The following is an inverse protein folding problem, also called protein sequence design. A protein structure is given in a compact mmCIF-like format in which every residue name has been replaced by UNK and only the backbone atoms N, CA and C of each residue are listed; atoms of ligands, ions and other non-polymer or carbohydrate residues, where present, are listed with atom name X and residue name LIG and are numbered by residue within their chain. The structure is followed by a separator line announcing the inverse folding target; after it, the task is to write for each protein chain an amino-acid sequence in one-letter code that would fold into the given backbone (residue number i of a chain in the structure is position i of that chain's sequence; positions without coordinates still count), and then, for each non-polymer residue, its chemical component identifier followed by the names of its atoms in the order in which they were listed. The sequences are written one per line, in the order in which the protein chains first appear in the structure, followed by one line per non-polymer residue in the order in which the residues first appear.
data_IF_861509627770
#
_entry.id   IF_861509627770
#
_cell.length_a   1.000
_cell.length_b   1.000
_cell.length_c   1.000
_cell.angle_alpha   90.00
_cell.angle_beta   90.00
_cell.angle_gamma   90.00
#
_symmetry.space_group_name_H-M   'P 1'
#
loop_
_entity.id
_entity.type
_entity.pdbx_description
1 polymer ?
#
# COMPACT_ATOMS: atom_id res chain seq x y z
N UNK A 1 12.32 -15.69 0.69
CA UNK A 1 11.43 -15.33 1.89
C UNK A 1 11.59 -13.74 1.52
N UNK A 2 11.80 -12.76 1.45
CA UNK A 2 11.45 -11.27 1.16
C UNK A 2 10.32 -11.37 0.79
N UNK A 3 10.48 -11.67 -0.70
CA UNK A 3 9.67 -11.54 -1.88
C UNK A 3 8.06 -11.89 -1.31
N UNK A 4 8.31 -13.40 -0.71
CA UNK A 4 6.64 -13.65 -0.13
C UNK A 4 6.36 -12.75 0.60
N UNK A 5 6.91 -11.84 1.59
CA UNK A 5 7.02 -11.24 2.98
C UNK A 5 6.11 -10.53 1.89
N UNK A 6 7.09 -9.54 1.04
CA UNK A 6 6.25 -8.17 0.33
C UNK A 6 4.72 -8.46 -0.44
N UNK A 7 4.99 -9.56 -1.06
CA UNK A 7 3.97 -10.03 -2.03
C UNK A 7 2.66 -9.90 -0.58
N UNK A 8 2.86 -10.65 0.34
CA UNK A 8 1.67 -11.12 1.50
C UNK A 8 1.26 -9.35 2.03
N UNK A 9 2.13 -8.83 2.04
CA UNK A 9 1.68 -7.43 2.37
C UNK A 9 1.24 -6.44 1.78
N UNK A 10 1.51 -6.54 0.50
CA UNK A 10 0.53 -6.04 -0.40
C UNK A 10 -0.50 -6.77 -0.76
N UNK A 11 -0.91 -8.05 -0.76
CA UNK A 11 -2.54 -8.45 -0.23
C UNK A 11 -3.24 -7.93 0.56
N UNK A 12 -2.81 -7.55 1.94
CA UNK A 12 -3.30 -7.12 2.87
C UNK A 12 -3.52 -5.75 2.90
N UNK A 13 -2.48 -4.87 2.83
CA UNK A 13 -2.78 -3.64 2.05
C UNK A 13 -3.98 -3.12 1.13
N UNK A 14 -3.94 -4.49 0.10
CA UNK A 14 -5.28 -3.72 -0.82
C UNK A 14 -6.93 -4.16 -0.31
N UNK A 15 -6.44 -5.30 0.79
CA UNK A 15 -7.70 -5.70 1.21
C UNK A 15 -8.35 -4.42 2.35
N UNK A 16 -7.05 -3.92 3.04
CA UNK A 16 -7.54 -2.90 4.03
C UNK A 16 -7.76 -1.49 3.06
N UNK A 17 -7.33 -1.31 2.38
CA UNK A 17 -7.54 -0.28 1.12
C UNK A 17 -9.19 -0.73 0.70
N UNK A 18 -9.56 -1.56 0.33
CA UNK A 18 -10.92 -2.28 -0.20
C UNK A 18 -11.65 -1.89 0.75
N UNK A 19 -11.56 -2.19 2.28
CA UNK A 19 -12.44 -1.98 3.30
C UNK A 19 -12.48 -0.69 3.41
N UNK A 20 -11.54 0.28 3.41
CA UNK A 20 -11.86 1.77 3.40
C UNK A 20 -12.79 1.89 2.53
N UNK A 21 -12.18 1.84 1.56
CA UNK A 21 -12.75 2.82 0.25
C UNK A 21 -14.40 1.91 -0.21
N UNK A 22 -14.84 1.19 0.45
CA UNK A 22 -16.21 0.50 0.61
C UNK A 22 -16.79 1.13 1.37
N UNK A 23 -16.24 1.56 2.59
CA UNK A 23 -16.85 2.11 3.60
C UNK A 23 -17.27 3.84 3.42
N UNK A 24 -16.13 4.50 2.86
CA UNK A 24 -16.51 6.13 2.22
C UNK A 24 -17.52 5.90 1.29
N UNK A 25 -17.22 5.03 -0.17
CA UNK A 25 -18.31 4.79 -1.22
C UNK A 25 -19.72 4.31 -0.73
N UNK A 26 -19.89 3.28 0.35
CA UNK A 26 -21.24 3.44 0.86
C UNK A 26 -21.96 3.69 1.86
N UNK A 27 -20.95 4.65 2.92
CA UNK A 27 -21.33 5.57 3.92
C UNK A 27 -22.24 4.73 4.97
N UNK A 28 -21.39 3.75 5.24
CA UNK A 28 -21.90 2.79 6.42
C UNK A 28 -21.17 3.02 7.33
N UNK A 29 -21.39 3.78 8.35
CA UNK A 29 -21.16 4.85 9.63
C UNK A 29 -19.36 4.54 9.52
N UNK A 30 -19.13 5.57 8.50
CA UNK A 30 -18.18 6.18 8.27
C UNK A 30 -17.43 6.74 9.63
N UNK A 31 -16.01 6.21 9.48
CA UNK A 31 -14.74 6.65 10.33
C UNK A 31 -13.80 7.55 9.28
N UNK A 32 -14.28 8.57 8.07
CA UNK A 32 -13.52 9.09 7.22
C UNK A 32 -11.99 9.30 8.05
N UNK A 33 -11.93 9.74 9.31
CA UNK A 33 -10.59 9.91 9.68
C UNK A 33 -9.35 8.55 9.50
N UNK A 34 -10.06 7.63 9.77
CA UNK A 34 -9.34 6.52 10.06
C UNK A 34 -9.50 5.79 8.57
N UNK A 35 -10.49 5.98 7.54
CA UNK A 35 -10.42 5.58 6.24
C UNK A 35 -9.82 6.16 5.32
N UNK A 36 -9.34 7.13 5.53
CA UNK A 36 -8.60 8.32 4.83
C UNK A 36 -6.89 8.01 5.31
N UNK A 37 -6.99 7.74 6.77
CA UNK A 37 -5.10 7.03 7.30
C UNK A 37 -5.18 6.03 6.89
N UNK A 38 -6.02 5.16 6.80
CA UNK A 38 -5.51 4.13 6.01
C UNK A 38 -5.00 4.02 4.76
N UNK A 39 -5.98 4.94 3.50
CA UNK A 39 -5.25 4.80 2.51
C UNK A 39 -3.93 6.07 2.11
N UNK A 40 -3.64 6.57 3.30
CA UNK A 40 -2.69 7.40 3.58
C UNK A 40 -1.56 6.80 3.48
N UNK A 41 -1.50 6.14 4.73
CA UNK A 41 -0.30 4.94 4.69
C UNK A 41 0.03 4.21 3.90
N UNK A 42 -0.92 3.36 3.60
CA UNK A 42 -1.03 2.78 2.22
C UNK A 42 0.27 3.27 0.61
N UNK A 43 -0.70 4.46 0.48
CA UNK A 43 0.03 5.21 -0.52
C UNK A 43 1.61 5.22 0.15
N UNK A 44 1.89 6.02 1.20
CA UNK A 44 3.28 5.73 1.64
C UNK A 44 3.97 4.75 1.13
N UNK A 45 3.52 3.63 1.89
CA UNK A 45 4.10 1.92 1.66
C UNK A 45 4.27 1.99 0.23
N UNK A 46 3.54 1.65 -0.73
CA UNK A 46 3.36 1.56 -2.29
C UNK A 46 4.43 2.68 -2.53
N UNK A 47 4.41 3.72 -2.04
CA UNK A 47 5.21 4.85 -3.29
C UNK A 47 6.84 4.65 -2.50
N UNK A 48 7.63 4.07 -1.08
CA UNK A 48 8.40 3.33 -0.87
C UNK A 48 9.03 2.09 -1.55
N UNK A 49 7.85 1.13 -1.53
CA UNK A 49 8.35 0.37 -2.44
C UNK A 49 8.79 0.24 -3.72
N UNK A 50 7.99 1.34 -4.68
CA UNK A 50 8.20 1.47 -6.18
C UNK A 50 9.20 2.10 -5.99
N UNK A 51 10.07 3.51 -4.96
CA UNK A 51 10.96 3.95 -4.86
C UNK A 51 12.18 3.37 -5.09
N UNK A 52 12.40 2.13 -4.26
CA UNK A 52 13.14 1.04 -3.72
C UNK A 52 12.90 -0.07 -5.20
N UNK A 53 11.89 0.05 -6.05
CA UNK A 53 12.23 -1.34 -6.57
C UNK A 53 13.27 -0.13 -8.18
N UNK A 54 12.67 1.31 -8.01
CA UNK A 54 13.22 1.90 -9.02
C UNK A 54 15.01 2.09 -8.67
N UNK A 55 15.49 2.65 -7.23
CA UNK A 55 16.49 2.85 -7.27
C UNK A 55 17.68 1.37 -7.34
N UNK A 56 16.69 0.63 -6.69
CA UNK A 56 17.38 -0.94 -6.45
C UNK A 56 17.57 -1.30 -7.89
N UNK A 57 16.99 -1.08 -8.74
CA UNK A 57 17.29 -1.63 -10.32
C UNK A 57 18.55 -0.68 -11.31
N UNK A 58 18.52 0.69 -10.81
CA UNK A 58 19.72 1.30 -11.16
C UNK A 58 21.19 1.06 -10.38
N UNK A 59 21.02 0.52 -9.39
CA UNK A 59 22.54 -0.24 -8.81
C UNK A 59 22.37 -1.69 -9.37
N UNK A 60 22.18 -1.79 -10.03
CA UNK A 60 22.36 -3.35 -10.46
C UNK A 60 22.69 -2.97 -12.32
N UNK A 61 22.49 -2.43 -12.54
CA UNK A 61 22.16 -2.21 -14.36
C UNK A 61 23.88 -0.97 -14.68
N UNK A 62 24.71 -0.92 -13.49
CA UNK A 62 26.25 0.04 -13.68
C UNK A 62 27.08 -0.61 -13.44
N UNK A 63 26.83 -2.31 -13.45
CA UNK A 63 28.18 -2.78 -13.15
C UNK A 63 28.11 -3.57 -14.02
#
# INVERSE_FOLDING_TARGET
MKRFLIIGLVFVLLALDWAALDDITTGNEPDYFLEYMILGVSLLIFGLIGLAAVFGKKSRNNI
#
